data_IF_835785850060
#
_entry.id   IF_835785850060
#
_cell.length_a   1.000
_cell.length_b   1.000
_cell.length_c   1.000
_cell.angle_alpha   90.00
_cell.angle_beta   90.00
_cell.angle_gamma   90.00
#
_symmetry.space_group_name_H-M   'P 1'
#
loop_
_entity.id
_entity.type
_entity.pdbx_description
1 polymer ?
#
# COMPACT_ATOMS: atom_id res chain seq x y z
N UNK A 1 -3.78 -24.45 -8.26
CA UNK A 1 -4.31 -23.94 -9.27
C UNK A 1 -3.02 -22.92 -9.76
N UNK A 2 -2.38 -23.53 -10.95
CA UNK A 2 -1.34 -23.13 -11.66
C UNK A 2 -1.37 -21.78 -12.18
N UNK A 3 -0.72 -20.83 -11.55
CA UNK A 3 -0.69 -19.45 -12.49
C UNK A 3 0.19 -19.06 -13.30
N UNK A 4 -0.08 -18.72 -14.63
CA UNK A 4 0.45 -18.39 -15.37
C UNK A 4 1.41 -16.94 -15.01
N UNK A 5 2.62 -16.78 -15.87
CA UNK A 5 3.71 -15.62 -15.49
C UNK A 5 2.66 -14.09 -15.52
N UNK A 6 1.74 -14.05 -16.31
CA UNK A 6 0.75 -12.95 -16.70
C UNK A 6 0.20 -12.49 -15.09
N UNK A 7 -0.36 -13.67 -14.65
CA UNK A 7 -1.25 -13.47 -13.66
C UNK A 7 -0.58 -13.46 -12.44
N UNK A 8 0.69 -14.01 -12.24
CA UNK A 8 2.12 -13.53 -11.26
C UNK A 8 2.40 -12.22 -11.10
N UNK A 9 2.87 -11.63 -12.23
CA UNK A 9 3.03 -9.88 -12.57
C UNK A 9 1.86 -9.39 -12.34
N UNK A 10 0.61 -9.55 -12.72
CA UNK A 10 -0.36 -8.77 -12.20
C UNK A 10 -0.81 -8.87 -10.96
N UNK A 11 -0.89 -9.91 -10.49
CA UNK A 11 -0.73 -9.93 -9.07
C UNK A 11 0.33 -9.33 -7.82
N UNK A 12 1.59 -9.20 -8.44
CA UNK A 12 2.73 -8.07 -7.98
C UNK A 12 2.67 -7.09 -8.19
N UNK A 13 1.95 -6.38 -9.64
CA UNK A 13 1.79 -5.05 -9.71
C UNK A 13 0.50 -4.77 -8.32
N UNK A 14 -0.19 -5.47 -8.05
CA UNK A 14 -1.31 -5.11 -7.57
C UNK A 14 -1.12 -5.23 -6.15
N UNK A 15 0.16 -5.74 -5.88
CA UNK A 15 0.88 -5.43 -4.13
C UNK A 15 1.30 -4.95 -4.47
N UNK A 16 1.94 -3.90 -5.45
CA UNK A 16 2.59 -2.84 -5.42
C UNK A 16 1.52 -1.48 -5.47
N UNK A 17 0.79 -1.78 -5.60
CA UNK A 17 -0.65 -0.84 -6.10
C UNK A 17 -1.16 -0.42 -4.60
N UNK A 18 -1.53 -1.39 -3.56
CA UNK A 18 -1.76 -1.03 -2.13
C UNK A 18 -0.30 -0.71 -1.68
N UNK A 19 0.77 -0.73 -1.97
CA UNK A 19 1.66 -0.04 -1.05
C UNK A 19 1.57 1.84 -1.17
N UNK A 20 1.32 1.87 -2.58
CA UNK A 20 1.69 3.37 -3.34
C UNK A 20 0.14 3.69 -2.39
N UNK A 21 -0.94 3.42 -2.60
CA UNK A 21 -2.15 3.38 -1.22
C UNK A 21 -1.60 3.68 -0.06
N UNK A 22 -1.06 2.70 0.66
CA UNK A 22 -0.75 2.91 1.98
C UNK A 22 0.10 3.88 2.28
N UNK A 23 1.27 4.35 1.45
CA UNK A 23 1.97 5.69 1.69
C UNK A 23 1.58 6.63 1.65
N UNK A 24 0.29 6.80 0.62
CA UNK A 24 0.12 8.10 0.98
C UNK A 24 -0.29 8.78 2.58
N UNK A 25 -0.58 7.80 3.52
CA UNK A 25 -0.54 8.17 5.11
C UNK A 25 0.96 8.64 5.56
N UNK A 26 2.56 8.02 4.76
CA UNK A 26 3.90 8.52 5.46
C UNK A 26 4.28 7.25 4.51
N UNK A 27 5.58 7.67 5.25
CA UNK A 27 6.66 6.21 4.54
C UNK A 27 6.56 4.86 5.09
N UNK A 28 6.48 3.81 4.52
CA UNK A 28 6.22 2.69 4.54
C UNK A 28 7.33 1.97 5.06
N UNK A 29 7.18 1.19 6.25
CA UNK A 29 8.05 0.32 6.98
C UNK A 29 8.36 -0.90 6.11
N UNK A 30 9.50 -0.86 5.98
CA UNK A 30 10.09 -2.08 4.88
C UNK A 30 9.58 -3.16 4.99
N UNK A 31 9.36 -4.53 4.25
CA UNK A 31 9.13 -5.65 4.52
C UNK A 31 9.69 -7.14 4.06
N UNK A 32 10.23 -7.93 3.92
CA UNK A 32 10.50 -9.12 3.24
C UNK A 32 9.84 -9.11 2.01
N UNK A 33 8.43 -9.06 2.38
CA UNK A 33 7.44 -9.70 1.23
C UNK A 33 7.76 -8.34 -0.19
N UNK A 34 7.97 -7.44 0.43
CA UNK A 34 7.79 -5.87 -0.78
C UNK A 34 9.47 -5.98 -1.42
N UNK A 35 10.01 -6.39 -0.43
CA UNK A 35 11.68 -7.01 -1.05
C UNK A 35 11.38 -8.15 -2.19
N UNK A 36 10.87 -9.06 -1.75
CA UNK A 36 10.54 -10.21 -2.79
C UNK A 36 9.93 -9.77 -3.66
N UNK A 37 8.84 -9.30 -4.20
CA UNK A 37 7.51 -8.74 -4.89
C UNK A 37 8.48 -7.85 -6.06
N UNK A 38 9.26 -6.89 -5.06
CA UNK A 38 10.55 -5.60 -6.45
C UNK A 38 10.92 -7.07 -6.97
N UNK A 39 11.90 -8.00 -6.47
CA UNK A 39 13.22 -8.56 -6.92
C UNK A 39 12.26 -9.85 -8.10
N UNK A 40 11.39 -10.54 -7.70
CA UNK A 40 10.12 -11.16 -8.48
C UNK A 40 9.75 -10.52 -9.70
N UNK A 41 9.64 -8.66 -9.82
CA UNK A 41 9.11 -8.23 -10.91
C UNK A 41 10.10 -7.33 -11.76
N UNK A 42 11.36 -7.42 -10.89
CA UNK A 42 12.65 -7.05 -11.23
C UNK A 42 13.40 -8.65 -12.53
N UNK A 43 12.80 -9.92 -11.81
CA UNK A 43 13.08 -10.76 -12.52
C UNK A 43 12.21 -11.10 -13.94
N UNK A 44 10.88 -10.65 -13.96
CA UNK A 44 10.27 -11.11 -15.07
C UNK A 44 10.28 -9.60 -15.63
N UNK A 45 10.67 -9.02 -15.54
CA UNK A 45 11.43 -7.36 -16.90
C UNK A 45 11.97 -8.10 -18.15
N UNK A 46 11.40 -7.46 -19.20
CA UNK A 46 12.06 -7.34 -20.56
C UNK A 46 13.67 -6.51 -20.54
N UNK A 47 13.65 -5.75 -19.36
CA UNK A 47 14.40 -4.58 -19.59
C UNK A 47 15.94 -4.76 -18.20
N UNK A 48 16.81 -4.75 -18.78
CA UNK A 48 17.95 -4.54 -17.26
C UNK A 48 17.73 -3.40 -16.42
N UNK A 49 17.06 -2.40 -16.74
CA UNK A 49 16.85 -1.00 -16.08
C UNK A 49 16.63 -1.17 -14.89
N UNK A 50 17.56 -1.12 -13.80
CA UNK A 50 16.94 -1.18 -12.16
C UNK A 50 16.48 -0.01 -11.92
N UNK A 51 16.12 1.54 -12.28
CA UNK A 51 16.02 2.53 -11.67
C UNK A 51 14.41 2.97 -11.50
N UNK A 52 13.44 2.35 -12.17
CA UNK A 52 12.27 2.43 -11.40
C UNK A 52 11.92 1.81 -10.56
N UNK A 53 12.63 0.38 -10.00
CA UNK A 53 12.46 -0.37 -8.95
C UNK A 53 13.22 -0.25 -7.80
N UNK A 54 14.32 0.88 -8.12
CA UNK A 54 15.69 1.57 -7.02
C UNK A 54 14.68 3.04 -6.58
N UNK A 55 13.85 3.55 -7.44
CA UNK A 55 13.47 4.41 -7.30
C UNK A 55 12.04 4.46 -6.69
N UNK A 56 11.24 3.41 -7.01
CA UNK A 56 10.20 2.90 -6.30
C UNK A 56 10.33 2.94 -4.47
N UNK A 57 11.55 1.69 -4.29
CA UNK A 57 11.66 1.54 -2.80
C UNK A 57 11.80 2.78 -2.46
N UNK A 58 13.31 3.73 -2.98
CA UNK A 58 13.18 4.68 -2.16
C UNK A 58 12.22 5.54 -1.86
N UNK A 59 11.45 5.90 -2.80
CA UNK A 59 10.43 6.93 -2.70
C UNK A 59 9.43 6.33 -1.41
N UNK A 60 9.14 5.48 -1.38
CA UNK A 60 7.90 4.85 -0.40
C UNK A 60 8.47 4.74 1.19
N UNK A 61 9.89 4.84 1.11
CA UNK A 61 10.45 5.15 2.72
C UNK A 61 10.97 5.94 3.29
N UNK A 62 10.77 7.08 2.18
CA UNK A 62 12.13 8.23 2.56
C UNK A 62 11.11 9.33 3.62
N UNK A 63 11.22 9.39 4.57
CA UNK A 63 10.86 10.47 5.44
C UNK A 63 11.26 11.13 5.55
N UNK A 64 12.40 12.20 4.50
CA UNK A 64 13.15 13.56 4.32
C UNK A 64 12.34 13.57 2.85
N UNK A 65 11.76 13.60 2.51
CA UNK A 65 10.87 14.57 1.48
C UNK A 65 10.80 15.35 0.95
N UNK A 66 11.98 16.23 0.57
CA UNK A 66 12.11 17.79 0.74
C UNK A 66 10.44 18.41 -0.19
N UNK A 67 9.62 19.25 0.91
CA UNK A 67 8.09 19.39 0.33
C UNK A 67 7.74 20.32 1.02
N UNK A 68 6.90 21.54 1.03
CA UNK A 68 6.54 22.69 1.42
C UNK A 68 5.69 22.77 2.61
N UNK A 69 5.08 21.20 2.32
CA UNK A 69 4.03 20.86 3.71
C UNK A 69 4.21 19.62 3.91
N UNK A 70 3.52 18.62 4.67
CA UNK A 70 2.90 17.19 4.91
C UNK A 70 1.98 17.03 3.61
N UNK A 71 1.07 17.33 3.47
CA UNK A 71 0.02 17.18 2.26
C UNK A 71 0.82 17.39 1.05
N UNK A 72 1.75 17.62 0.47
CA UNK A 72 2.75 18.28 -0.74
C UNK A 72 3.86 16.81 -0.63
N UNK A 73 4.29 16.30 0.96
CA UNK A 73 5.04 15.11 0.87
C UNK A 73 4.22 14.10 0.76
N UNK A 74 2.83 13.69 0.82
CA UNK A 74 2.22 12.70 0.58
C UNK A 74 2.04 12.87 -0.82
N UNK A 75 1.31 13.62 -1.45
CA UNK A 75 1.18 13.85 -2.54
C UNK A 75 2.31 13.46 -3.90
N UNK A 76 3.36 13.95 -3.13
CA UNK A 76 4.75 13.75 -3.77
C UNK A 76 4.82 12.49 -3.87
N UNK A 77 5.00 11.72 -2.87
CA UNK A 77 5.21 10.39 -2.47
C UNK A 77 4.16 9.57 -3.40
N UNK A 78 2.87 9.35 -3.38
CA UNK A 78 2.13 8.88 -4.33
C UNK A 78 2.75 8.95 -5.25
N UNK A 79 2.67 10.39 -6.01
CA UNK A 79 2.33 10.29 -7.67
C UNK A 79 3.80 9.94 -8.01
N UNK A 80 4.98 10.04 -7.43
CA UNK A 80 5.94 9.59 -7.91
C UNK A 80 6.22 7.85 -7.93
N UNK A 81 5.69 7.37 -6.83
CA UNK A 81 5.54 5.97 -6.66
C UNK A 81 4.74 5.34 -7.80
N UNK A 82 3.75 5.61 -8.25
CA UNK A 82 2.51 5.44 -9.39
C UNK A 82 3.59 5.67 -10.63
N UNK A 83 4.15 6.42 -10.79
CA UNK A 83 5.18 7.01 -12.08
C UNK A 83 6.03 5.70 -12.07
N UNK A 84 6.61 5.11 -10.94
CA UNK A 84 7.48 4.25 -10.74
C UNK A 84 6.92 2.68 -11.71
N UNK A 85 5.44 2.52 -10.62
CA UNK A 85 4.59 1.64 -10.68
C UNK A 85 4.66 1.39 -12.04
N UNK A 86 4.01 2.31 -12.66
CA UNK A 86 4.13 2.05 -14.23
C UNK A 86 4.68 1.98 -15.32
N UNK A 87 6.04 2.32 -14.88
CA UNK A 87 7.89 1.78 -15.32
C UNK A 87 7.38 0.49 -15.46
N UNK A 88 7.47 -0.04 -13.99
CA UNK A 88 7.65 -1.45 -13.51
C UNK A 88 6.80 -2.29 -14.62
N UNK A 89 5.78 -1.79 -13.90
CA UNK A 89 4.57 -2.70 -15.25
C UNK A 89 4.69 -2.90 -16.42
N UNK A 90 5.08 -1.98 -17.16
CA UNK A 90 5.84 -2.01 -18.96
C UNK A 90 7.33 -2.53 -18.91
N UNK A 91 8.13 -2.53 -18.05
CA UNK A 91 9.08 -3.36 -17.86
C UNK A 91 8.79 -4.81 -17.74
N UNK A 92 7.78 -5.37 -17.26
CA UNK A 92 7.25 -6.84 -17.21
C UNK A 92 6.09 -7.32 -18.03
N UNK A 93 6.23 -6.10 -19.29
CA UNK A 93 4.98 -6.29 -20.25
C UNK A 93 3.76 -5.85 -20.30
N UNK A 94 2.95 -5.53 -18.72
CA UNK A 94 1.64 -4.89 -18.80
C UNK A 94 1.47 -3.71 -18.69
N UNK A 95 0.42 -3.25 -20.02
CA UNK A 95 0.35 -1.91 -20.27
C UNK A 95 -0.62 -1.47 -18.80
N UNK A 96 -0.48 -0.06 -18.50
CA UNK A 96 -1.16 0.49 -18.06
C UNK A 96 -2.02 1.43 -18.31
N UNK A 97 -3.25 0.67 -18.71
CA UNK A 97 -4.30 1.45 -20.01
C UNK A 97 -5.54 1.93 -18.67
N UNK A 98 -6.45 2.56 -18.97
CA UNK A 98 -7.58 2.48 -18.26
C UNK A 98 -8.23 1.39 -17.48
N UNK A 99 -8.35 -0.29 -18.66
CA UNK A 99 -9.16 -1.24 -17.96
C UNK A 99 -7.83 -1.59 -16.83
N UNK A 100 -6.68 -1.78 -17.12
CA UNK A 100 -5.55 -2.63 -16.28
C UNK A 100 -5.84 -1.74 -15.01
N UNK A 101 -6.05 -0.41 -14.87
CA UNK A 101 -5.82 0.56 -13.96
C UNK A 101 -7.26 0.29 -13.25
N UNK A 102 -8.50 0.18 -13.73
CA UNK A 102 -10.19 -0.18 -13.38
C UNK A 102 -9.49 -1.53 -12.90
N UNK A 103 -9.06 -2.56 -13.21
CA UNK A 103 -8.73 -4.24 -12.74
C UNK A 103 -8.20 -4.08 -11.23
N UNK A 104 -7.09 -3.41 -11.16
CA UNK A 104 -6.13 -3.19 -10.25
C UNK A 104 -7.40 -2.52 -9.19
N UNK A 105 -7.27 -1.31 -9.40
CA UNK A 105 -8.32 -0.62 -8.14
C UNK A 105 -9.70 -1.64 -8.25
N UNK A 106 -9.93 -2.33 -8.47
CA UNK A 106 -11.34 -3.40 -8.26
C UNK A 106 -10.23 -4.26 -7.24
N UNK A 107 -9.45 -4.77 -7.17
CA UNK A 107 -8.99 -5.22 -6.57
C UNK A 107 -8.32 -5.07 -5.21
N UNK A 108 -7.94 -3.87 -5.54
CA UNK A 108 -7.63 -2.89 -4.27
C UNK A 108 -8.73 -3.42 -3.18
N UNK A 109 -9.96 -2.39 -3.63
CA UNK A 109 -11.27 -2.47 -3.22
C UNK A 109 -12.00 -4.04 -2.95
N UNK A 110 -11.28 -4.67 -3.70
CA UNK A 110 -12.10 -6.12 -2.75
C UNK A 110 -10.81 -6.77 -1.65
N UNK A 111 -9.77 -6.36 -1.12
CA UNK A 111 -9.21 -6.40 -0.40
C UNK A 111 -9.33 -5.89 0.64
N UNK A 112 -9.81 -4.45 0.20
CA UNK A 112 -10.37 -3.77 1.89
C UNK A 112 -11.53 -4.47 2.17
N UNK A 113 -12.47 -4.55 1.22
CA UNK A 113 -13.60 -5.13 1.75
C UNK A 113 -13.58 -6.44 2.75
N UNK A 114 -12.55 -6.90 2.46
CA UNK A 114 -12.29 -7.89 3.04
C UNK A 114 -11.66 -7.67 4.46
N UNK A 115 -10.59 -7.26 4.35
CA UNK A 115 -9.63 -7.03 5.58
C UNK A 115 -10.72 -5.50 6.40
N UNK A 116 -11.81 -5.50 6.77
CA UNK A 116 -12.62 -4.52 7.54
C UNK A 116 -13.42 -5.74 8.75
N UNK A 117 -12.30 -5.78 9.53
CA UNK A 117 -11.92 -6.28 11.14
C UNK A 117 -13.18 -4.98 11.66
N UNK A 118 -14.24 -4.97 12.43
CA UNK A 118 -14.71 -4.72 13.18
C UNK A 118 -13.71 -4.11 14.36
N UNK A 119 -14.02 -2.43 14.55
CA UNK A 119 -13.35 -2.03 15.59
C UNK A 119 -13.41 -3.27 17.15
N UNK A 120 -12.27 -3.65 17.69
CA UNK A 120 -12.67 -4.42 18.85
C UNK A 120 -13.67 -3.19 19.92
N UNK A 121 -14.50 -3.53 19.96
CA UNK A 121 -15.10 -2.80 20.97
C UNK A 121 -14.60 -3.31 22.61
N UNK A 122 -13.65 -3.03 22.92
CA UNK A 122 -13.83 -3.22 24.08
C UNK A 122 -14.73 -2.94 24.95
N UNK A 123 -15.11 -3.95 25.66
CA UNK A 123 -15.71 -3.73 26.88
C UNK A 123 -16.44 -2.85 27.43
N UNK A 124 -17.02 -1.85 27.38
CA UNK A 124 -17.68 -0.74 28.42
C UNK A 124 -17.30 -1.61 30.16
N UNK A 125 -16.24 -0.67 30.47
CA UNK A 125 -16.18 -1.13 31.79
C UNK A 125 -17.50 -0.57 32.72
N UNK A 126 -18.27 -1.05 32.90
CA UNK A 126 -19.32 -0.69 33.88
C UNK A 126 -18.78 -0.87 35.26
N UNK A 127 -17.84 0.35 35.69
CA UNK A 127 -18.27 0.50 36.84
C UNK A 127 -18.99 0.97 37.96
N UNK A 128 -19.81 -0.23 38.39
CA UNK A 128 -21.15 0.02 39.12
C UNK A 128 -20.26 0.88 40.77
N UNK A 129 -20.87 2.10 40.15
CA UNK A 129 -20.67 3.19 41.48
C UNK A 129 -21.99 2.87 42.06
N UNK A 130 -22.32 1.82 43.19
CA UNK A 130 -23.46 1.64 44.25
C UNK A 130 -22.76 1.87 45.62
N UNK A 131 -23.43 3.06 45.17
CA UNK A 131 -24.21 3.38 47.06
C UNK A 131 -23.17 3.81 48.02
N UNK A 132 -23.98 5.39 48.92
CA UNK A 132 -23.33 6.16 49.83
C UNK A 132 -24.18 7.37 49.92
N UNK A 133 -25.48 6.81 50.27
CA UNK A 133 -26.34 7.60 51.49
C UNK A 133 -26.04 8.25 52.66
N UNK A 134 -25.88 9.78 52.91
CA UNK A 134 -25.66 10.38 54.20
C UNK A 134 -25.86 12.06 54.00
N UNK A 135 -26.82 12.43 54.29
CA UNK A 135 -26.92 13.18 55.16
C UNK A 135 -26.92 13.10 56.52
N UNK A 136 -26.07 13.98 57.53
CA UNK A 136 -26.85 14.91 58.22
C UNK A 136 -25.85 16.57 58.60
N UNK A 137 -26.38 17.87 58.20
CA UNK A 137 -26.56 18.17 59.32
C UNK A 137 -26.84 19.45 58.62
#
# INVERSE_FOLDING_TARGET
MRFDRDHLVFKAICALDEIVDQCSTGPIRTTLAMRFVLAFLYSQSKTDERRNFDDFWKIIRDEHLQAYSDHDRRYMRVTYARTCLTGIARSCGLLMDIETQNRIAAVREKVRGRGGSRPLSLPDDHSEGSGGDHAPT
#
